data_IF_522541596891
#
_entry.id   IF_522541596891
#
_cell.length_a   1.000
_cell.length_b   1.000
_cell.length_c   1.000
_cell.angle_alpha   90.00
_cell.angle_beta   90.00
_cell.angle_gamma   90.00
#
_symmetry.space_group_name_H-M   'P 1'
#
loop_
_entity.id
_entity.type
_entity.pdbx_description
1 polymer ?
#
# COMPACT_ATOMS: atom_id res chain seq x y z
N UNK A 1 10.84 -13.27 7.46
CA UNK A 1 10.68 -11.30 7.45
C UNK A 1 9.45 -11.22 8.11
N UNK A 2 9.61 -9.85 9.25
CA UNK A 2 8.86 -9.75 10.01
C UNK A 2 8.13 -8.42 9.36
N UNK A 3 7.26 -8.53 8.43
CA UNK A 3 7.13 -7.29 7.66
C UNK A 3 5.51 -6.48 8.26
N UNK A 4 4.99 -7.54 8.75
CA UNK A 4 3.62 -6.92 9.43
C UNK A 4 4.29 -6.29 11.19
N UNK A 5 5.07 -6.70 11.81
CA UNK A 5 5.66 -6.14 13.13
C UNK A 5 6.01 -4.84 12.26
N UNK A 6 6.94 -4.74 11.42
CA UNK A 6 7.52 -3.85 10.85
C UNK A 6 6.70 -2.89 10.71
N UNK A 7 5.55 -2.76 9.53
CA UNK A 7 4.38 -2.04 9.62
C UNK A 7 3.60 -1.62 11.00
N UNK A 8 3.22 -2.18 11.91
CA UNK A 8 2.72 -2.21 12.57
C UNK A 8 4.25 -1.13 14.11
N UNK A 9 5.47 -1.11 13.99
CA UNK A 9 6.27 -0.19 14.74
C UNK A 9 6.32 1.25 13.65
N UNK A 10 6.05 0.93 12.17
CA UNK A 10 6.02 2.38 11.71
C UNK A 10 4.44 3.26 12.18
N UNK A 11 3.35 2.72 12.05
CA UNK A 11 2.30 2.69 12.93
C UNK A 11 2.25 3.60 13.93
N UNK A 12 3.16 2.61 15.37
CA UNK A 12 3.08 3.34 16.67
C UNK A 12 4.00 4.30 16.41
N UNK A 13 4.85 4.37 15.34
CA UNK A 13 6.08 5.67 15.70
C UNK A 13 5.24 7.01 15.19
N UNK A 14 4.40 6.69 13.85
CA UNK A 14 3.71 7.50 13.61
C UNK A 14 2.40 8.42 14.55
N UNK A 15 1.94 7.53 15.16
CA UNK A 15 0.97 7.66 16.23
C UNK A 15 1.86 8.64 17.23
N UNK A 16 2.80 8.32 17.91
CA UNK A 16 3.78 9.19 18.89
C UNK A 16 4.28 10.02 18.58
N UNK A 17 4.53 10.46 17.24
CA UNK A 17 5.42 11.49 16.90
C UNK A 17 3.99 12.47 15.99
N UNK A 18 2.92 11.82 15.85
CA UNK A 18 1.64 12.87 15.24
C UNK A 18 1.62 12.90 13.47
N UNK A 19 2.51 12.26 13.16
CA UNK A 19 2.74 12.02 11.54
C UNK A 19 2.04 11.57 10.80
N UNK A 20 1.14 12.09 10.06
CA UNK A 20 0.18 11.47 9.06
C UNK A 20 0.62 10.64 8.18
N UNK A 21 -0.45 9.39 8.12
CA UNK A 21 -0.16 8.09 7.63
C UNK A 21 -1.30 8.37 6.18
N UNK A 22 -1.12 8.08 5.06
CA UNK A 22 -2.07 8.33 4.62
C UNK A 22 -1.97 6.10 4.16
N UNK A 23 -3.17 5.79 3.78
CA UNK A 23 -3.64 4.37 3.61
C UNK A 23 -4.03 4.39 2.33
N UNK A 24 -4.01 3.50 1.81
CA UNK A 24 -4.07 3.31 -0.06
C UNK A 24 -4.32 2.15 -0.12
N UNK A 25 -6.03 1.46 0.23
CA UNK A 25 -6.48 0.19 0.29
C UNK A 25 -6.59 -0.28 -1.27
N UNK A 26 -6.50 -1.37 -1.53
CA UNK A 26 -7.17 -2.40 -2.63
C UNK A 26 -8.45 -3.10 -2.40
N UNK A 27 -9.14 -2.86 -2.86
CA UNK A 27 -10.48 -3.37 -2.90
C UNK A 27 -11.39 -3.52 -4.24
N UNK A 28 -11.90 -3.69 -5.04
CA UNK A 28 -13.36 -3.79 -6.04
C UNK A 28 -14.55 -3.51 -5.32
N UNK A 29 -15.55 -2.65 -6.49
CA UNK A 29 -16.12 -2.50 -6.10
C UNK A 29 -17.07 -3.98 -7.30
N UNK A 30 -18.28 -4.37 -6.96
CA UNK A 30 -18.83 -5.12 -8.11
C UNK A 30 -19.34 -4.82 -9.20
N UNK A 31 -19.36 -4.09 -9.91
CA UNK A 31 -18.64 -3.39 -11.10
C UNK A 31 -17.60 -3.66 -11.49
N UNK A 32 -16.41 -3.81 -10.73
CA UNK A 32 -15.12 -3.66 -11.30
C UNK A 32 -15.22 -5.41 -11.86
N UNK A 33 -15.79 -6.11 -11.07
CA UNK A 33 -15.76 -7.99 -11.48
C UNK A 33 -16.16 -8.13 -13.10
N UNK A 34 -16.50 -7.02 -13.55
CA UNK A 34 -17.24 -7.43 -14.80
C UNK A 34 -15.93 -6.59 -16.02
N UNK A 35 -15.03 -6.44 -15.52
CA UNK A 35 -14.00 -5.72 -16.82
C UNK A 35 -13.87 -6.73 -18.26
N UNK A 36 -13.92 -6.57 -19.09
CA UNK A 36 -13.51 -6.92 -20.34
C UNK A 36 -12.13 -7.23 -20.54
N UNK A 37 -11.14 -6.18 -20.34
CA UNK A 37 -9.62 -6.42 -20.34
C UNK A 37 -9.42 -6.61 -19.19
N UNK A 38 -8.77 -7.43 -18.78
CA UNK A 38 -7.56 -7.93 -17.60
C UNK A 38 -6.58 -8.60 -17.79
N UNK A 39 -4.93 -8.32 -16.74
CA UNK A 39 -3.87 -8.87 -16.95
C UNK A 39 -4.19 -10.57 -16.28
N UNK A 40 -3.26 -10.81 -16.18
CA UNK A 40 -2.63 -12.49 -15.69
C UNK A 40 -3.38 -13.08 -14.19
N UNK A 41 -2.75 -11.73 -13.26
CA UNK A 41 -3.26 -11.42 -12.24
C UNK A 41 -4.40 -10.77 -11.67
N UNK A 42 -5.02 -9.81 -12.57
CA UNK A 42 -6.19 -8.98 -12.24
C UNK A 42 -7.28 -10.14 -11.88
N UNK A 43 -7.27 -11.36 -13.21
CA UNK A 43 -8.19 -12.47 -13.67
C UNK A 43 -8.11 -13.24 -12.40
N UNK A 44 -6.64 -13.82 -11.73
CA UNK A 44 -6.86 -14.49 -10.23
C UNK A 44 -6.70 -13.97 -9.74
N UNK A 45 -7.09 -12.34 -8.98
CA UNK A 45 -7.55 -11.84 -7.76
C UNK A 45 -9.40 -11.99 -8.33
N UNK A 46 -10.07 -11.72 -9.39
CA UNK A 46 -11.30 -11.68 -9.43
C UNK A 46 -11.25 -13.22 -9.38
N UNK A 47 -11.23 -14.22 -9.62
CA UNK A 47 -11.61 -15.95 -9.70
C UNK A 47 -11.25 -16.13 -7.89
N UNK A 48 -10.54 -15.41 -7.26
CA UNK A 48 -10.44 -16.49 -6.07
C UNK A 48 -11.09 -15.33 -4.73
N UNK A 49 -11.63 -14.28 -5.71
CA UNK A 49 -12.56 -12.95 -4.79
C UNK A 49 -11.58 -12.50 -3.90
N UNK A 50 -10.66 -12.27 -3.95
CA UNK A 50 -9.53 -11.40 -3.25
C UNK A 50 -9.91 -10.30 -3.38
N UNK A 51 -10.53 -9.14 -2.22
CA UNK A 51 -10.58 -7.96 -2.45
C UNK A 51 -11.89 -7.47 -2.91
N UNK A 52 -13.09 -8.32 -3.01
CA UNK A 52 -13.92 -8.33 -3.67
C UNK A 52 -15.03 -7.14 -2.34
N UNK A 53 -15.96 -6.67 -3.00
CA UNK A 53 -16.83 -5.75 -2.14
C UNK A 53 -18.23 -6.46 -2.71
N UNK A 54 -19.48 -6.87 -1.80
CA UNK A 54 -20.68 -7.12 -2.01
C UNK A 54 -21.11 -5.93 -2.49
N UNK A 55 -21.25 -4.54 -2.40
CA UNK A 55 -21.05 -3.26 -2.97
C UNK A 55 -20.83 -2.10 -2.69
N UNK A 56 -21.29 -0.96 -2.84
CA UNK A 56 -20.36 0.10 -3.02
C UNK A 56 -20.78 0.87 -1.90
N UNK A 57 -22.36 0.67 -0.90
CA UNK A 57 -22.88 0.98 -0.04
C UNK A 57 -22.89 0.46 0.91
N UNK A 58 -22.38 -0.75 0.99
CA UNK A 58 -22.01 -1.74 2.64
C UNK A 58 -21.19 -2.32 2.86
N UNK A 59 -20.86 -2.29 3.84
CA UNK A 59 -19.76 -2.89 4.58
C UNK A 59 -19.91 -4.87 4.72
N UNK A 60 -21.07 -5.24 4.46
CA UNK A 60 -21.56 -6.31 4.45
C UNK A 60 -20.18 -7.45 3.75
N UNK A 61 -19.60 -7.96 4.23
CA UNK A 61 -18.74 -9.48 3.79
C UNK A 61 -17.18 -8.72 3.59
N UNK A 62 -17.21 -7.30 4.03
CA UNK A 62 -15.68 -6.94 3.98
C UNK A 62 -14.89 -7.27 5.25
N UNK A 63 -15.47 -7.38 6.45
CA UNK A 63 -15.33 -7.75 7.83
C UNK A 63 -14.53 -9.30 7.48
N UNK A 64 -13.51 -9.27 7.93
CA UNK A 64 -12.86 -10.66 7.60
C UNK A 64 -12.25 -11.26 6.37
N UNK A 65 -13.06 -10.42 4.97
CA UNK A 65 -12.22 -10.76 3.81
C UNK A 65 -10.77 -10.63 3.17
N UNK A 66 -10.76 -10.41 2.19
CA UNK A 66 -9.28 -10.04 1.82
C UNK A 66 -8.96 -8.79 1.56
N UNK A 67 -9.92 -7.83 1.33
CA UNK A 67 -10.07 -6.79 1.27
C UNK A 67 -10.05 -6.15 2.52
N UNK A 68 -10.43 -7.00 3.83
CA UNK A 68 -9.61 -6.10 5.30
C UNK A 68 -8.89 -6.07 5.87
N UNK A 69 -8.72 -4.96 6.58
CA UNK A 69 -7.51 -4.42 7.53
C UNK A 69 -6.82 -6.00 8.36
N UNK A 70 -5.85 -5.70 8.58
CA UNK A 70 -5.27 -6.88 9.63
C UNK A 70 -5.62 -6.68 10.62
N UNK A 71 -6.53 -7.26 11.91
CA UNK A 71 -6.04 -6.77 13.12
C UNK A 71 -6.19 -5.87 13.88
N UNK A 72 -4.61 -6.25 13.99
CA UNK A 72 -3.46 -5.50 14.60
C UNK A 72 -3.46 -4.09 13.96
N UNK A 73 -3.22 -4.08 13.03
CA UNK A 73 -3.30 -2.48 12.30
C UNK A 73 -5.08 -1.58 12.30
N UNK A 74 -5.99 -2.11 12.96
CA UNK A 74 -7.46 -1.45 12.66
C UNK A 74 -7.23 -0.47 13.54
N UNK A 75 -6.27 -0.57 15.21
CA UNK A 75 -6.76 0.38 16.12
C UNK A 75 -5.51 1.75 15.50
N UNK A 76 -4.66 1.44 15.15
CA UNK A 76 -4.09 2.67 14.28
C UNK A 76 -4.71 3.20 13.06
N UNK A 77 -5.19 3.16 12.24
CA UNK A 77 -5.98 2.98 11.01
C UNK A 77 -7.23 4.01 11.34
N UNK A 78 -8.06 3.64 12.14
CA UNK A 78 -9.29 4.61 13.00
C UNK A 78 -8.16 5.89 14.07
N UNK A 79 -7.33 5.93 13.94
CA UNK A 79 -6.38 7.00 14.82
C UNK A 79 -6.91 8.40 14.12
N UNK A 80 -6.76 9.42 14.71
CA UNK A 80 -7.20 10.49 14.22
C UNK A 80 -5.68 11.62 13.37
N UNK A 81 -4.20 10.59 13.29
CA UNK A 81 -3.74 11.02 12.29
C UNK A 81 -3.56 10.08 11.20
N UNK A 82 -4.87 9.15 10.55
CA UNK A 82 -4.49 8.07 9.70
C UNK A 82 -5.80 8.76 8.47
N UNK A 83 -5.32 9.08 7.32
CA UNK A 83 -6.15 9.46 6.41
C UNK A 83 -6.45 8.03 5.18
N UNK A 84 -7.50 7.22 5.08
CA UNK A 84 -7.76 6.33 4.47
C UNK A 84 -8.01 6.90 3.20
N UNK A 85 -7.71 7.10 1.85
CA UNK A 85 -8.14 7.25 0.59
C UNK A 85 -8.88 6.35 -0.12
N UNK A 86 -9.49 6.47 -1.23
CA UNK A 86 -9.94 5.85 -2.00
C UNK A 86 -9.07 4.45 -2.56
N UNK A 87 -10.10 3.92 -3.01
CA UNK A 87 -9.07 2.34 -3.37
C UNK A 87 -8.37 2.40 -4.74
N UNK A 88 -7.29 2.35 -4.76
CA UNK A 88 -6.71 1.65 -6.04
C UNK A 88 -7.51 0.44 -6.48
N UNK A 89 -7.19 0.42 -7.57
CA UNK A 89 -7.90 -0.65 -8.14
C UNK A 89 -7.10 -1.91 -9.00
N UNK A 90 -5.76 -1.31 -9.27
CA UNK A 90 -4.75 -2.28 -9.83
C UNK A 90 -3.52 -2.35 -8.83
N UNK A 91 -2.41 -1.47 -9.44
CA UNK A 91 -0.68 -1.38 -9.17
C UNK A 91 -1.00 -0.17 -8.18
N UNK A 92 -1.06 1.35 -9.07
CA UNK A 92 -0.57 2.42 -8.55
C UNK A 92 -1.97 3.19 -7.94
N UNK A 93 -1.52 4.56 -7.90
CA UNK A 93 -2.61 5.52 -7.17
C UNK A 93 -3.50 6.25 -8.29
N UNK A 94 -3.17 5.89 -9.70
CA UNK A 94 -3.62 6.64 -10.65
C UNK A 94 -5.69 6.40 -10.62
N UNK A 95 -5.37 5.54 -9.67
CA UNK A 95 -7.27 5.14 -9.92
C UNK A 95 -8.03 5.37 -8.51
N UNK A 96 -6.94 6.54 -7.90
CA UNK A 96 -7.47 6.78 -6.19
C UNK A 96 -7.19 8.35 -6.08
N UNK A 97 -7.38 8.61 -4.88
CA UNK A 97 -7.14 10.08 -4.38
C UNK A 97 -6.11 10.13 -3.83
N UNK A 98 -5.01 9.15 -3.82
CA UNK A 98 -3.65 9.32 -3.15
C UNK A 98 -2.88 10.76 -3.22
N UNK A 99 -2.62 10.78 -4.36
CA UNK A 99 -1.67 12.04 -4.77
C UNK A 99 -2.44 13.44 -4.66
N UNK A 100 -3.68 13.35 -4.55
CA UNK A 100 -4.60 14.63 -4.83
C UNK A 100 -4.48 14.81 -2.84
N UNK A 101 -4.67 13.70 -2.11
CA UNK A 101 -4.61 13.78 -0.86
C UNK A 101 -3.14 14.82 -0.42
N UNK A 102 -2.20 13.97 -0.43
CA UNK A 102 -0.79 14.47 -0.15
C UNK A 102 -0.71 15.49 -0.69
N UNK A 103 -0.91 16.02 -1.84
CA UNK A 103 -0.62 17.62 -2.13
C UNK A 103 -1.27 18.63 -1.38
N UNK A 104 -3.12 18.02 -1.29
CA UNK A 104 -3.82 18.83 -0.22
C UNK A 104 -3.52 19.12 1.05
N UNK A 105 -2.92 18.28 1.55
CA UNK A 105 -2.28 18.04 3.12
C UNK A 105 -1.23 19.08 3.06
N UNK A 106 -0.35 19.06 2.04
CA UNK A 106 1.08 20.05 2.10
C UNK A 106 2.16 18.63 1.65
N UNK A 107 1.86 17.63 1.44
CA UNK A 107 2.62 17.01 1.84
C UNK A 107 3.91 16.89 0.36
N UNK A 108 4.90 17.09 0.54
CA UNK A 108 6.00 16.76 -0.66
C UNK A 108 6.99 15.55 -0.74
N UNK A 109 7.54 14.68 0.68
CA UNK A 109 7.64 13.89 0.90
C UNK A 109 7.25 12.92 1.76
N UNK A 110 7.39 11.26 1.25
CA UNK A 110 6.53 10.29 1.56
C UNK A 110 7.82 9.29 2.44
N UNK A 111 7.26 8.47 2.99
CA UNK A 111 8.14 6.97 3.07
C UNK A 111 7.11 5.81 2.91
N UNK A 112 7.35 5.11 2.25
CA UNK A 112 6.29 4.29 1.43
C UNK A 112 6.79 2.81 2.02
N UNK A 113 6.01 2.01 2.73
CA UNK A 113 5.69 1.02 3.25
C UNK A 113 4.50 -0.09 2.22
N UNK A 114 4.55 -1.20 2.54
CA UNK A 114 3.33 -1.98 2.52
C UNK A 114 3.27 -3.44 1.46
N UNK A 115 2.46 -3.88 0.76
CA UNK A 115 2.34 -4.85 -0.25
C UNK A 115 1.54 -4.57 -1.10
N UNK A 116 2.27 -5.44 -2.91
CA UNK A 116 3.02 -6.49 -2.61
C UNK A 116 4.08 -5.29 -2.99
N UNK A 117 5.69 -5.67 -2.45
CA UNK A 117 6.57 -5.02 -3.33
C UNK A 117 7.38 -4.59 -4.10
N UNK A 118 6.85 -6.09 -5.68
CA UNK A 118 7.34 -5.55 -6.56
C UNK A 118 5.84 -5.28 -7.91
N UNK A 119 5.02 -5.12 -6.68
CA UNK A 119 3.51 -4.75 -7.76
C UNK A 119 3.01 -3.23 -6.83
N UNK A 120 1.84 -3.26 -6.10
CA UNK A 120 1.26 -1.92 -5.41
C UNK A 120 2.33 -1.05 -4.73
N UNK A 121 3.04 -1.41 -3.88
CA UNK A 121 4.41 -0.97 -3.70
C UNK A 121 5.41 0.26 -4.76
N UNK A 122 5.71 -0.50 -5.63
CA UNK A 122 6.69 0.27 -6.82
C UNK A 122 6.05 0.50 -7.88
N UNK A 123 4.67 0.22 -7.63
CA UNK A 123 3.71 1.25 -8.53
C UNK A 123 3.52 2.38 -7.97
N UNK A 124 2.73 2.25 -6.76
CA UNK A 124 2.63 3.61 -5.78
C UNK A 124 4.26 4.55 -5.91
N UNK A 125 5.70 4.16 -5.75
CA UNK A 125 6.50 4.96 -5.68
C UNK A 125 6.82 5.57 -7.04
N UNK A 126 6.74 4.93 -8.30
CA UNK A 126 6.61 5.29 -9.79
C UNK A 126 5.78 6.40 -9.38
N UNK A 127 4.61 6.15 -9.48
CA UNK A 127 3.65 6.88 -9.85
C UNK A 127 4.00 8.59 -8.66
N UNK A 128 4.34 8.40 -7.57
CA UNK A 128 4.53 9.36 -6.69
C UNK A 128 5.71 10.02 -7.07
N UNK A 129 6.57 9.85 -7.66
CA UNK A 129 8.01 10.54 -8.12
C UNK A 129 7.97 10.79 -9.53
N UNK A 130 7.01 10.26 -10.14
CA UNK A 130 6.59 11.12 -11.52
C UNK A 130 5.52 12.07 -11.32
N UNK A 131 4.82 12.69 -10.33
CA UNK A 131 3.70 12.96 -9.59
C UNK A 131 4.62 14.41 -9.00
N UNK A 132 6.21 13.92 -8.76
CA UNK A 132 6.91 15.31 -8.05
C UNK A 132 7.17 15.14 -6.60
N UNK A 133 6.62 13.53 -6.28
CA UNK A 133 6.95 13.44 -4.25
C UNK A 133 8.48 13.04 -4.00
N UNK A 134 8.93 13.40 -3.69
CA UNK A 134 10.39 12.79 -2.42
C UNK A 134 9.78 11.41 -2.58
N UNK A 135 10.18 10.10 -2.65
CA UNK A 135 10.05 9.35 -2.47
C UNK A 135 10.71 8.39 -1.61
N UNK A 136 10.47 7.76 0.04
CA UNK A 136 11.50 6.90 0.18
C UNK A 136 10.97 5.64 0.68
N UNK A 137 11.57 4.48 0.41
CA UNK A 137 10.93 3.45 0.59
C UNK A 137 11.36 2.62 1.93
N UNK A 138 10.51 2.14 2.87
CA UNK A 138 11.08 0.89 3.95
C UNK A 138 11.35 -0.56 3.65
N UNK A 139 12.25 -1.08 2.86
CA UNK A 139 12.61 -2.48 2.37
C UNK A 139 11.88 -3.34 3.89
N UNK A 140 12.14 -3.64 4.68
CA UNK A 140 12.12 -4.40 5.46
C UNK A 140 10.32 -4.53 5.57
N UNK A 141 10.17 -3.26 5.71
CA UNK A 141 7.92 -3.10 6.02
C UNK A 141 7.34 -3.33 4.81
N UNK A 142 8.19 -3.74 3.57
CA UNK A 142 7.43 -4.39 2.44
C UNK A 142 7.92 -6.07 2.29
N UNK A 143 6.61 -6.60 1.41
CA UNK A 143 6.85 -8.26 1.11
C UNK A 143 6.35 -8.31 -0.36
N UNK A 144 6.66 -8.96 -0.69
CA UNK A 144 6.29 -9.58 -1.82
C UNK A 144 6.17 -11.42 -2.26
N UNK A 145 5.50 -11.67 -2.79
CA UNK A 145 5.24 -13.50 -3.20
C UNK A 145 6.63 -13.78 -3.63
N UNK A 146 6.69 -14.92 -3.31
CA UNK A 146 8.21 -15.79 -3.80
C UNK A 146 7.68 -17.18 -4.19
N UNK A 147 8.00 -17.41 -5.42
CA UNK A 147 7.30 -18.63 -6.32
C UNK A 147 8.76 -19.22 -6.62
N UNK A 148 8.59 -20.62 -7.44
CA UNK A 148 9.42 -21.30 -7.88
C UNK A 148 9.86 -20.38 -9.50
N UNK A 149 11.23 -20.07 -8.82
CA UNK A 149 12.13 -18.83 -9.99
C UNK A 149 11.60 -18.01 -10.09
N UNK A 150 10.61 -17.13 -9.57
CA UNK A 150 10.03 -15.58 -9.35
C UNK A 150 10.62 -15.25 -7.48
N UNK A 151 11.15 -14.19 -7.88
CA UNK A 151 11.48 -13.58 -6.69
C UNK A 151 10.81 -12.23 -6.14
N UNK A 152 9.44 -12.07 -6.03
CA UNK A 152 9.24 -10.17 -6.36
C UNK A 152 10.06 -9.36 -5.46
N UNK A 153 10.36 -9.83 -4.26
CA UNK A 153 10.84 -9.28 -3.48
C UNK A 153 12.14 -8.44 -3.89
N UNK A 154 12.69 -9.42 -4.34
CA UNK A 154 14.18 -9.42 -4.69
C UNK A 154 14.33 -8.36 -6.05
N UNK A 155 13.07 -8.47 -6.93
CA UNK A 155 13.10 -7.93 -8.24
C UNK A 155 12.44 -6.59 -7.46
N UNK A 156 11.56 -6.16 -6.79
CA UNK A 156 11.77 -4.87 -6.31
C UNK A 156 12.94 -4.21 -5.76
N UNK A 157 13.52 -4.37 -4.85
CA UNK A 157 14.83 -4.14 -4.33
C UNK A 157 15.68 -3.40 -5.46
N UNK A 158 15.76 -4.02 -6.38
CA UNK A 158 16.34 -3.42 -7.68
C UNK A 158 15.98 -2.40 -7.81
N UNK A 159 14.98 -2.28 -8.28
CA UNK A 159 14.29 -1.06 -8.44
C UNK A 159 14.26 0.08 -7.48
N UNK A 160 13.81 0.01 -6.43
CA UNK A 160 13.88 0.71 -5.08
C UNK A 160 15.24 1.26 -4.86
N UNK A 161 16.47 0.55 -5.27
CA UNK A 161 17.84 0.89 -5.13
C UNK A 161 17.82 1.91 -6.18
N UNK A 162 17.15 1.69 -7.54
CA UNK A 162 17.50 2.86 -8.52
C UNK A 162 16.70 3.95 -8.61
N UNK A 163 15.64 4.42 -7.77
CA UNK A 163 14.48 5.09 -8.33
C UNK A 163 14.07 5.90 -7.03
N UNK A 164 13.95 5.03 -5.82
CA UNK A 164 13.31 6.15 -4.70
C UNK A 164 14.76 6.85 -4.37
N UNK A 165 14.52 7.86 -3.81
CA UNK A 165 15.48 9.14 -3.26
C UNK A 165 16.11 8.22 -1.63
N UNK A 166 15.37 7.62 -1.35
CA UNK A 166 16.29 6.54 -0.03
C UNK A 166 15.75 5.22 -0.01
N UNK A 167 16.57 4.16 0.71
CA UNK A 167 16.30 3.27 1.19
C UNK A 167 15.73 2.62 2.40
N UNK A 168 14.95 2.44 2.99
CA UNK A 168 15.27 2.73 4.69
C UNK A 168 15.29 0.93 5.02
N UNK A 169 15.65 0.55 6.25
CA UNK A 169 15.18 -0.26 7.56
C UNK A 169 13.89 0.38 7.93
N UNK A 170 13.09 -0.58 8.73
CA UNK A 170 12.15 -0.13 9.72
C UNK A 170 12.75 0.75 11.10
N UNK A 171 14.38 0.09 11.31
CA UNK A 171 15.05 0.76 12.47
C UNK A 171 15.68 2.23 11.80
N UNK A 172 16.08 2.17 10.86
CA UNK A 172 16.16 3.67 10.66
C UNK A 172 15.41 4.71 10.46
N UNK A 173 14.10 4.23 10.20
CA UNK A 173 13.23 5.39 10.09
C UNK A 173 12.74 5.51 11.75
N UNK A 174 12.56 4.42 12.20
CA UNK A 174 12.17 4.80 13.72
C UNK A 174 13.47 5.59 14.31
N UNK A 175 14.22 5.86 13.92
CA UNK A 175 15.58 6.61 14.66
C UNK A 175 15.34 8.18 14.31
N UNK A 176 14.83 8.34 12.73
CA UNK A 176 15.00 8.98 12.12
C UNK A 176 13.94 10.17 12.29
N UNK A 177 12.86 9.68 12.41
CA UNK A 177 11.48 10.06 13.11
C UNK A 177 11.09 10.80 14.13
#
# INVERSE_FOLDING_TARGET
NNTVDNIEALFKVAKEKGITVFVSPHYYYKHDLNWEFEGSLETLMHKITMFDRKGALTQEGFEGSGADWLDKYKKYIDGENVIVTSPHKLYGPESNDLALQLRKHGYSKVVLAGMSANLCTESHMRDLVESGFNVSVVKDATAAAILPGLNGYEAALVNFRMIASHVFTTEEVVIEL
#
